data_IF_289173569430
#
_entry.id   IF_289173569430
#
_cell.length_a   1.000
_cell.length_b   1.000
_cell.length_c   1.000
_cell.angle_alpha   90.00
_cell.angle_beta   90.00
_cell.angle_gamma   90.00
#
_symmetry.space_group_name_H-M   'P 1'
#
loop_
_entity.id
_entity.type
_entity.pdbx_description
1 polymer ?
#
# COMPACT_ATOMS: atom_id res chain seq x y z
N UNK A 1 -16.72 -27.48 5.61
CA UNK A 1 -15.48 -26.35 5.94
C UNK A 1 -15.29 -25.84 4.57
N UNK A 2 -14.53 -26.51 3.80
CA UNK A 2 -14.04 -26.29 2.00
C UNK A 2 -15.01 -25.52 1.20
N UNK A 3 -16.22 -25.84 1.11
CA UNK A 3 -17.53 -25.24 0.46
C UNK A 3 -17.64 -23.80 0.79
N UNK A 4 -18.11 -23.60 2.01
CA UNK A 4 -18.33 -22.54 2.94
C UNK A 4 -17.22 -21.31 2.70
N UNK A 5 -15.88 -22.11 2.55
CA UNK A 5 -14.29 -20.92 2.06
C UNK A 5 -14.42 -20.57 0.93
N UNK A 6 -15.11 -21.42 -0.04
CA UNK A 6 -14.56 -20.69 -1.81
C UNK A 6 -16.33 -20.39 -2.09
N UNK A 7 -17.24 -20.23 -1.42
CA UNK A 7 -18.48 -19.06 -1.20
C UNK A 7 -18.29 -17.66 -0.85
N UNK A 8 -17.49 -17.96 0.27
CA UNK A 8 -17.30 -16.55 1.03
C UNK A 8 -16.01 -15.96 0.13
N UNK A 9 -14.81 -16.80 -0.52
CA UNK A 9 -13.89 -16.09 -1.69
C UNK A 9 -15.05 -15.45 -2.63
N UNK A 10 -15.99 -16.17 -3.01
CA UNK A 10 -16.10 -15.96 -4.54
C UNK A 10 -17.02 -14.64 -4.28
N UNK A 11 -17.69 -14.20 -3.42
CA UNK A 11 -18.60 -13.48 -3.08
C UNK A 11 -17.56 -12.19 -2.67
N UNK A 12 -16.85 -12.68 -1.69
CA UNK A 12 -15.63 -10.95 -1.57
C UNK A 12 -14.93 -10.70 -3.01
N UNK A 13 -15.23 -11.78 -3.57
CA UNK A 13 -14.18 -11.52 -5.42
C UNK A 13 -14.85 -10.52 -6.08
N UNK A 14 -16.13 -11.14 -6.30
CA UNK A 14 -17.64 -10.13 -6.78
C UNK A 14 -17.22 -8.68 -6.29
N UNK A 15 -18.16 -8.72 -5.31
CA UNK A 15 -17.81 -7.27 -4.15
C UNK A 15 -16.47 -6.34 -4.59
N UNK A 16 -15.59 -7.44 -4.75
CA UNK A 16 -14.12 -6.60 -5.26
C UNK A 16 -14.38 -5.94 -6.17
N UNK A 17 -14.82 -7.03 -7.33
CA UNK A 17 -14.59 -6.51 -8.99
C UNK A 17 -16.01 -5.37 -8.70
N UNK A 18 -16.75 -5.49 -8.48
CA UNK A 18 -17.84 -4.42 -8.84
C UNK A 18 -17.04 -2.95 -8.29
N UNK A 19 -16.67 -3.09 -6.91
CA UNK A 19 -15.97 -2.21 -6.37
C UNK A 19 -14.71 -1.30 -7.21
N UNK A 20 -14.02 -1.76 -8.13
CA UNK A 20 -12.74 -1.56 -8.76
C UNK A 20 -13.54 -1.28 -9.76
N UNK A 21 -14.77 -1.89 -10.57
CA UNK A 21 -16.31 -1.32 -11.91
C UNK A 21 -16.35 0.23 -10.92
N UNK A 22 -16.83 0.07 -10.17
CA UNK A 22 -16.90 1.70 -9.16
C UNK A 22 -16.30 2.65 -9.36
N UNK A 23 -14.98 2.26 -9.16
CA UNK A 23 -13.43 3.30 -8.80
C UNK A 23 -13.32 3.64 -10.56
N UNK A 24 -13.65 2.48 -11.34
CA UNK A 24 -13.07 2.95 -12.76
C UNK A 24 -14.03 4.06 -13.03
N UNK A 25 -15.78 3.92 -12.97
CA UNK A 25 -16.39 4.73 -13.37
C UNK A 25 -16.12 6.36 -12.38
N UNK A 26 -15.91 6.14 -11.41
CA UNK A 26 -15.97 7.66 -10.47
C UNK A 26 -14.81 8.41 -11.47
N UNK A 27 -13.73 8.06 -11.89
CA UNK A 27 -12.48 8.56 -12.12
C UNK A 27 -13.17 8.84 -13.53
N UNK A 28 -13.73 8.53 -14.45
CA UNK A 28 -14.00 8.51 -15.63
C UNK A 28 -15.37 9.83 -15.52
N UNK A 29 -15.84 9.62 -14.99
CA UNK A 29 -16.88 11.09 -14.39
C UNK A 29 -17.08 12.10 -13.79
N UNK A 30 -15.78 12.13 -12.50
CA UNK A 30 -15.93 12.89 -11.86
C UNK A 30 -14.40 13.40 -11.86
N UNK A 31 -14.19 14.82 -11.61
CA UNK A 31 -12.58 15.33 -11.30
C UNK A 31 -12.30 14.56 -10.13
N UNK A 32 -11.03 14.23 -10.55
CA UNK A 32 -10.08 13.63 -9.35
C UNK A 32 -10.05 13.34 -8.01
N UNK A 33 -10.41 14.54 -7.13
CA UNK A 33 -10.09 15.06 -5.81
C UNK A 33 -11.79 14.18 -5.86
N UNK A 34 -12.75 14.65 -5.85
CA UNK A 34 -14.08 13.90 -5.71
C UNK A 34 -13.85 12.54 -6.35
N UNK A 35 -13.31 11.87 -7.17
CA UNK A 35 -13.15 10.38 -7.45
C UNK A 35 -12.54 9.67 -6.77
N UNK A 36 -11.73 10.34 -6.33
CA UNK A 36 -10.62 9.77 -4.80
C UNK A 36 -11.73 9.59 -3.98
N UNK A 37 -12.56 10.53 -3.54
CA UNK A 37 -13.51 10.03 -2.14
C UNK A 37 -14.65 9.48 -1.95
N UNK A 38 -14.78 9.33 -3.44
CA UNK A 38 -16.00 8.24 -3.74
C UNK A 38 -15.22 6.94 -3.67
N UNK A 39 -14.30 6.82 -4.45
CA UNK A 39 -13.67 5.21 -4.22
C UNK A 39 -13.11 4.85 -3.39
N UNK A 40 -12.02 5.69 -2.80
CA UNK A 40 -12.26 5.46 -0.91
C UNK A 40 -13.40 4.70 0.02
N UNK A 41 -14.53 5.57 -0.16
CA UNK A 41 -15.91 4.75 0.23
C UNK A 41 -16.41 3.42 -0.34
N UNK A 42 -16.44 3.52 -1.78
CA UNK A 42 -16.66 1.99 -2.15
C UNK A 42 -15.71 0.83 -1.81
N UNK A 43 -14.43 1.00 -2.17
CA UNK A 43 -13.23 0.36 -1.16
C UNK A 43 -13.77 0.18 -0.07
N UNK A 44 -13.93 0.70 1.23
CA UNK A 44 -14.21 0.55 2.41
C UNK A 44 -15.67 -0.58 2.84
N UNK A 45 -16.72 -0.05 1.33
CA UNK A 45 -17.75 -0.88 1.73
C UNK A 45 -17.21 -2.09 1.37
N UNK A 46 -16.60 -2.45 0.46
CA UNK A 46 -16.19 -3.66 -0.10
C UNK A 46 -14.90 -4.53 0.43
N UNK A 47 -14.37 -3.60 1.56
CA UNK A 47 -13.70 -4.34 2.42
C UNK A 47 -14.56 -4.75 3.75
N UNK A 48 -14.69 -5.91 4.08
CA UNK A 48 -15.50 -5.92 5.28
C UNK A 48 -14.49 -6.18 6.51
N UNK A 49 -13.49 -5.41 6.53
CA UNK A 49 -12.67 -5.09 7.70
C UNK A 49 -12.72 -4.27 8.62
N UNK A 50 -12.54 -4.18 10.06
CA UNK A 50 -12.15 -2.94 10.74
C UNK A 50 -11.01 -3.08 10.91
N UNK A 51 -10.50 -1.46 11.15
CA UNK A 51 -8.80 -1.46 11.45
C UNK A 51 -9.09 -1.04 12.68
N UNK A 52 -7.47 -1.52 13.25
CA UNK A 52 -7.34 -0.90 14.91
C UNK A 52 -5.72 0.19 14.52
N UNK A 53 -6.03 1.33 14.33
CA UNK A 53 -4.92 2.32 14.48
C UNK A 53 -4.26 2.61 15.20
N UNK A 54 -2.66 2.62 15.24
CA UNK A 54 -1.90 3.28 16.25
C UNK A 54 -0.70 4.23 15.66
N UNK A 55 -0.66 5.30 16.60
CA UNK A 55 -0.25 6.69 16.04
C UNK A 55 -0.68 7.02 15.15
N UNK A 56 -0.03 8.34 14.63
CA UNK A 56 -0.75 9.37 13.84
C UNK A 56 -0.38 9.54 12.45
N UNK A 57 -1.44 9.93 11.60
CA UNK A 57 -1.05 10.23 10.40
C UNK A 57 -0.25 11.60 9.93
N UNK A 58 1.26 11.68 9.96
CA UNK A 58 1.65 12.91 9.57
C UNK A 58 1.20 13.73 8.74
N UNK A 59 1.03 14.94 8.98
CA UNK A 59 0.40 15.61 7.81
C UNK A 59 1.33 16.26 6.73
N UNK A 60 2.29 16.33 6.91
CA UNK A 60 3.83 17.13 6.40
C UNK A 60 4.45 15.60 5.79
N UNK A 61 4.21 14.64 6.40
CA UNK A 61 4.81 12.82 5.04
C UNK A 61 4.78 13.86 3.91
N UNK A 62 5.55 13.26 2.49
CA UNK A 62 5.32 13.45 1.50
C UNK A 62 5.41 11.81 1.14
N UNK A 63 6.52 10.52 1.77
CA UNK A 63 6.36 9.09 1.05
C UNK A 63 5.49 8.80 2.44
N UNK A 64 5.51 7.54 2.20
CA UNK A 64 4.96 5.91 2.81
C UNK A 64 5.91 4.94 1.97
N UNK A 65 6.17 4.44 3.25
CA UNK A 65 7.01 2.80 3.34
C UNK A 65 6.36 1.81 4.06
N UNK A 66 5.74 1.17 3.43
CA UNK A 66 4.80 0.28 3.88
C UNK A 66 4.83 -1.60 3.65
N UNK A 67 4.91 -2.28 4.85
CA UNK A 67 4.55 -3.56 4.74
C UNK A 67 4.49 -4.15 3.78
N UNK A 68 4.91 -5.42 2.81
CA UNK A 68 3.33 -5.50 1.94
C UNK A 68 3.14 -7.25 2.00
N UNK A 69 1.87 -7.79 2.12
CA UNK A 69 1.67 -9.15 2.76
C UNK A 69 0.46 -9.19 2.04
N UNK A 70 -0.55 -8.28 1.61
CA UNK A 70 -1.94 -8.82 1.03
C UNK A 70 -2.02 -8.02 -0.35
N UNK A 71 -2.69 -8.04 -1.48
CA UNK A 71 -3.49 -7.21 -1.74
C UNK A 71 -4.17 -6.37 -1.37
N UNK A 72 -5.43 -6.91 0.09
CA UNK A 72 -5.97 -5.83 1.18
C UNK A 72 -4.91 -4.56 1.46
N UNK A 73 -3.41 -5.17 1.54
CA UNK A 73 -2.91 -3.37 1.89
C UNK A 73 -2.63 -2.63 1.46
N UNK A 74 -3.16 -2.02 0.32
CA UNK A 74 -3.58 -1.03 -0.81
C UNK A 74 -5.21 -0.55 -0.46
N UNK A 75 -5.78 -1.67 -0.65
CA UNK A 75 -7.43 -0.85 -0.24
C UNK A 75 -7.43 -0.32 1.08
N UNK A 76 -6.40 -1.34 2.77
CA UNK A 76 -6.96 -0.61 3.60
C UNK A 76 -6.34 0.71 3.62
N UNK A 77 -5.24 1.61 2.72
CA UNK A 77 -4.46 2.67 3.06
C UNK A 77 -5.72 3.26 2.26
N UNK A 78 -6.06 2.91 1.26
CA UNK A 78 -6.90 3.84 0.48
C UNK A 78 -8.47 3.88 1.64
N UNK A 79 -8.95 3.69 2.65
CA UNK A 79 -9.45 3.88 2.76
C UNK A 79 -9.25 4.56 4.57
N UNK A 80 -8.50 4.26 4.57
CA UNK A 80 -7.80 5.20 6.23
C UNK A 80 -6.98 6.42 5.71
N UNK A 81 -6.32 6.83 4.99
CA UNK A 81 -5.38 7.66 4.77
C UNK A 81 -6.06 8.88 4.02
N UNK A 82 -6.12 10.00 5.13
CA UNK A 82 -6.65 11.13 4.32
C UNK A 82 -5.82 11.63 3.02
N UNK A 83 -4.61 11.51 2.89
CA UNK A 83 -4.04 11.93 1.38
C UNK A 83 -4.19 11.38 0.37
N UNK A 84 -3.98 12.51 -0.92
CA UNK A 84 -4.06 11.83 -1.90
C UNK A 84 -2.71 11.06 -2.25
N UNK A 85 -2.40 9.22 -2.49
CA UNK A 85 -1.82 8.45 -2.24
C UNK A 85 -1.50 8.37 -3.79
N UNK A 86 -0.09 8.12 -4.17
CA UNK A 86 0.33 7.73 -5.98
C UNK A 86 1.09 6.56 -5.42
N UNK A 87 0.44 5.56 -5.55
CA UNK A 87 0.81 4.09 -5.53
C UNK A 87 2.57 3.85 -6.89
N UNK A 88 3.37 3.20 -6.30
CA UNK A 88 4.54 2.61 -7.03
C UNK A 88 3.50 1.31 -7.13
N UNK A 89 3.70 0.65 -8.25
CA UNK A 89 3.42 -0.37 -8.94
C UNK A 89 3.94 -1.15 -10.00
N UNK A 90 4.04 -2.12 -10.41
CA UNK A 90 5.05 -3.25 -10.91
C UNK A 90 4.06 -2.46 -12.64
N UNK A 91 4.97 -2.09 -13.84
CA UNK A 91 4.05 -1.71 -14.79
C UNK A 91 3.35 -2.85 -15.69
N UNK A 92 4.06 -3.92 -15.44
CA UNK A 92 2.84 -5.30 -16.29
C UNK A 92 1.38 -5.37 -15.84
N UNK A 93 1.23 -4.50 -14.29
CA UNK A 93 0.08 -4.44 -13.76
C UNK A 93 -0.78 -3.33 -14.46
N UNK A 94 -0.32 -2.55 -14.87
CA UNK A 94 -0.55 -1.61 -15.58
C UNK A 94 -1.27 -1.97 -17.17
N UNK A 95 -0.85 -3.04 -17.49
CA UNK A 95 -0.94 -3.61 -19.38
C UNK A 95 -2.26 -4.53 -18.86
N UNK A 96 -2.55 -5.06 -17.44
CA UNK A 96 -3.61 -5.97 -17.72
C UNK A 96 -4.35 -5.14 -17.96
N UNK A 97 -5.66 -6.09 -18.64
CA UNK A 97 -7.30 -5.33 -19.37
C UNK A 97 -7.85 -4.57 -18.16
N UNK A 98 -8.69 -3.86 -18.17
CA UNK A 98 -9.75 -3.67 -16.89
C UNK A 98 -8.44 -2.92 -15.74
N UNK A 99 -7.85 -4.30 -14.98
CA UNK A 99 -7.23 -3.88 -13.96
C UNK A 99 -6.20 -2.36 -14.11
N UNK A 100 -5.23 -2.55 -15.44
CA UNK A 100 -4.34 -1.37 -15.24
C UNK A 100 -5.24 0.07 -15.47
N UNK A 101 -6.75 -0.03 -15.51
CA UNK A 101 -7.61 1.29 -15.46
C UNK A 101 -7.54 1.96 -14.15
N UNK A 102 -7.75 0.78 -13.54
CA UNK A 102 -7.65 0.79 -11.88
C UNK A 102 -6.87 1.77 -10.90
N UNK A 103 -5.25 1.57 -11.69
CA UNK A 103 -3.90 2.44 -11.87
C UNK A 103 -3.68 3.54 -12.29
N UNK A 104 -4.01 3.02 -13.53
CA UNK A 104 -3.73 4.57 -14.61
C UNK A 104 -4.79 5.73 -14.47
N UNK A 105 -5.77 5.57 -13.78
CA UNK A 105 -6.26 6.55 -13.89
C UNK A 105 -6.32 7.90 -13.21
N UNK A 106 -6.04 7.01 -11.55
CA UNK A 106 -5.54 7.68 -10.27
C UNK A 106 -4.18 7.93 -10.48
N UNK A 107 -3.67 8.17 -12.25
CA UNK A 107 -2.35 8.08 -12.23
C UNK A 107 -1.04 7.64 -11.15
N UNK A 108 -1.13 6.25 -10.84
CA UNK A 108 -0.05 6.06 -10.23
C UNK A 108 1.24 5.59 -11.03
N UNK A 109 2.35 5.42 -10.10
CA UNK A 109 3.75 5.17 -11.03
C UNK A 109 3.64 3.65 -11.38
N UNK A 110 3.64 3.56 -12.64
CA UNK A 110 4.20 2.09 -13.34
C UNK A 110 5.86 2.58 -12.69
N UNK A 111 6.18 0.64 -12.51
CA UNK A 111 7.65 1.08 -12.32
C UNK A 111 8.73 -0.52 -13.27
N UNK A 112 9.09 -0.37 -13.95
CA UNK A 112 10.16 -1.66 -14.32
C UNK A 112 11.20 -1.62 -13.79
N UNK A 113 11.35 -2.84 -12.93
CA UNK A 113 12.08 -3.32 -11.90
C UNK A 113 13.70 -4.03 -12.37
N UNK A 114 14.35 -4.04 -13.52
CA UNK A 114 15.18 -3.98 -14.54
C UNK A 114 16.11 -3.30 -15.64
N UNK A 115 15.34 -2.17 -15.84
CA UNK A 115 15.80 -1.15 -16.35
C UNK A 115 16.43 0.30 -15.71
N UNK A 116 17.66 0.75 -16.23
CA UNK A 116 18.48 2.47 -15.52
C UNK A 116 17.40 3.42 -16.08
N UNK A 117 16.73 3.45 -17.15
CA UNK A 117 15.63 4.35 -17.98
C UNK A 117 14.51 4.04 -17.03
N UNK A 118 14.15 2.93 -16.35
CA UNK A 118 12.78 3.07 -15.21
C UNK A 118 13.07 3.79 -14.42
N UNK A 119 14.30 4.25 -12.83
CA UNK A 119 14.66 4.82 -12.47
C UNK A 119 14.46 6.38 -12.46
N UNK A 120 14.94 6.76 -14.01
CA UNK A 120 14.94 7.65 -14.32
C UNK A 120 13.24 8.19 -14.60
N UNK A 121 12.18 7.40 -15.16
CA UNK A 121 10.79 7.17 -14.93
C UNK A 121 10.10 7.75 -13.73
N UNK A 122 11.07 6.71 -12.83
CA UNK A 122 9.94 7.14 -11.40
C UNK A 122 10.27 8.43 -10.33
N UNK A 123 11.73 8.97 -10.87
CA UNK A 123 11.96 10.20 -10.38
C UNK A 123 11.31 11.25 -11.36
N UNK A 124 10.73 11.07 -12.40
CA UNK A 124 10.14 12.26 -13.05
C UNK A 124 8.68 11.88 -12.87
N UNK A 125 7.89 10.78 -11.97
CA UNK A 125 6.88 10.60 -11.92
C UNK A 125 6.55 11.11 -11.00
N UNK A 126 7.45 10.58 -10.11
CA UNK A 126 7.25 11.08 -8.39
C UNK A 126 7.65 12.63 -8.46
N UNK A 127 8.40 13.48 -8.73
CA UNK A 127 8.15 14.81 -8.56
C UNK A 127 6.74 15.51 -9.10
N UNK A 128 6.43 14.48 -10.37
CA UNK A 128 5.13 15.19 -10.84
C UNK A 128 3.97 15.12 -9.80
N UNK A 129 3.72 13.94 -8.94
CA UNK A 129 2.77 13.35 -8.12
C UNK A 129 3.28 14.24 -6.95
N UNK A 130 4.35 14.56 -6.60
CA UNK A 130 4.70 15.83 -5.17
C UNK A 130 4.70 16.80 -5.83
N UNK A 131 4.43 17.51 -6.90
CA UNK A 131 4.32 18.85 -7.03
C UNK A 131 2.79 19.19 -7.21
N UNK A 132 1.98 17.46 -7.42
CA UNK A 132 0.16 17.73 -7.26
C UNK A 132 -0.26 17.72 -5.98
N UNK A 133 1.15 17.83 -4.45
CA UNK A 133 0.47 17.75 -3.57
C UNK A 133 0.26 16.33 -2.86
N UNK A 134 0.53 15.16 -4.05
CA UNK A 134 0.49 14.15 -3.21
C UNK A 134 1.74 12.87 -2.77
N UNK A 135 1.12 12.08 -1.99
CA UNK A 135 2.05 10.94 -1.20
C UNK A 135 2.77 9.94 -1.90
N UNK A 136 3.68 9.75 -2.43
CA UNK A 136 4.53 8.88 -2.77
C UNK A 136 4.37 7.94 -2.33
N UNK A 137 3.68 6.45 -2.32
CA UNK A 137 3.64 5.30 -1.38
C UNK A 137 4.00 3.99 -1.96
N UNK A 138 4.93 3.29 -1.70
CA UNK A 138 5.78 2.06 -2.02
C UNK A 138 5.38 0.91 -0.93
N UNK A 139 5.43 0.06 -1.56
CA UNK A 139 5.94 -1.27 -0.84
C UNK A 139 7.52 -1.51 -0.99
N UNK A 140 8.27 -0.96 -0.13
CA UNK A 140 9.63 -0.97 -0.77
C UNK A 140 10.58 -2.79 -0.41
N UNK A 141 9.36 -3.52 -0.21
CA UNK A 141 10.41 -5.06 -0.66
C UNK A 141 9.72 -5.49 -2.26
N UNK A 142 8.89 -4.66 -2.66
CA UNK A 142 8.65 -4.85 -3.84
C UNK A 142 8.20 -5.88 -4.56
N UNK A 143 7.29 -6.99 -3.59
CA UNK A 143 6.86 -7.80 -3.18
C UNK A 143 6.07 -8.69 -2.45
N UNK A 144 4.87 -9.50 -1.91
CA UNK A 144 4.38 -9.69 -1.22
C UNK A 144 5.27 -10.64 -0.31
N UNK A 145 5.49 -10.36 1.25
CA UNK A 145 5.70 -11.61 2.13
C UNK A 145 5.00 -12.27 2.44
N UNK A 146 5.11 -13.60 2.42
CA UNK A 146 3.68 -14.64 3.08
C UNK A 146 3.83 -15.20 4.66
N UNK A 147 5.54 -14.77 4.65
CA UNK A 147 6.06 -15.44 5.93
C UNK A 147 6.21 -13.98 7.06
N UNK A 148 5.50 -13.79 8.46
CA UNK A 148 5.83 -12.75 8.99
C UNK A 148 7.03 -11.36 9.26
N UNK A 149 8.18 -12.00 8.65
CA UNK A 149 9.20 -11.65 8.06
C UNK A 149 9.17 -10.73 6.83
N UNK A 150 9.88 -9.24 6.90
CA UNK A 150 9.51 -8.15 5.98
C UNK A 150 11.00 -8.63 4.88
N UNK A 151 10.83 -8.95 3.52
CA UNK A 151 11.73 -9.29 2.89
C UNK A 151 12.74 -7.85 2.57
N UNK A 152 13.81 -8.03 1.71
CA UNK A 152 15.01 -7.01 1.90
C UNK A 152 14.16 -5.72 1.07
N UNK A 153 14.16 -4.43 1.81
CA UNK A 153 13.65 -3.18 0.76
C UNK A 153 15.03 -2.84 -0.56
N UNK A 154 13.97 -2.43 -1.14
CA UNK A 154 14.69 -1.93 -2.50
C UNK A 154 14.91 -0.77 -2.50
N UNK A 155 15.96 -0.27 -3.38
CA UNK A 155 16.57 0.91 -3.18
C UNK A 155 16.18 2.33 -3.87
N UNK A 156 14.98 1.71 -4.67
CA UNK A 156 13.91 2.48 -5.37
C UNK A 156 13.40 3.04 -4.64
N UNK A 157 12.63 3.27 -3.03
CA UNK A 157 12.78 3.80 -2.31
C UNK A 157 13.40 4.60 -1.71
N UNK A 158 14.53 4.82 -1.51
CA UNK A 158 16.21 5.19 -1.11
C UNK A 158 15.91 6.41 -2.36
N UNK A 159 16.21 6.00 -3.71
CA UNK A 159 16.37 6.87 -3.93
C UNK A 159 15.44 7.88 -4.63
N UNK A 160 14.15 7.96 -4.38
CA UNK A 160 13.45 8.72 -4.46
C UNK A 160 13.24 10.01 -3.40
N UNK A 161 13.49 9.08 -1.98
CA UNK A 161 13.80 9.95 -0.69
C UNK A 161 14.74 10.96 -0.83
N UNK A 162 16.03 10.50 -0.93
CA UNK A 162 16.99 11.06 -0.92
C UNK A 162 16.92 12.12 -1.81
N UNK A 163 16.52 12.07 -3.33
CA UNK A 163 16.73 12.46 -4.56
C UNK A 163 15.74 14.30 -4.55
N UNK A 164 14.82 13.77 -3.66
CA UNK A 164 13.78 15.04 -2.92
C UNK A 164 13.38 15.81 -1.39
N UNK A 165 14.31 15.15 -1.26
CA UNK A 165 14.62 15.22 0.76
C UNK A 165 12.97 14.67 1.39
N UNK A 166 12.57 13.84 0.68
CA UNK A 166 11.19 13.69 1.52
C UNK A 166 11.05 13.27 2.64
N UNK A 167 10.27 13.79 3.69
CA UNK A 167 9.62 13.42 5.09
C UNK A 167 8.95 11.58 4.78
N UNK A 168 9.41 10.92 5.44
CA UNK A 168 9.05 9.61 5.18
C UNK A 168 8.37 9.31 5.95
N UNK A 169 7.41 8.62 5.88
CA UNK A 169 6.37 7.91 7.32
C UNK A 169 6.41 6.76 7.04
N UNK A 170 6.80 5.66 8.04
CA UNK A 170 7.17 3.90 8.06
C UNK A 170 5.72 3.87 8.30
N UNK A 171 4.88 2.25 8.25
CA UNK A 171 3.36 2.23 8.04
C UNK A 171 3.98 0.15 8.14
N UNK A 172 3.34 -0.04 9.45
CA UNK A 172 3.04 -1.34 9.94
C UNK A 172 1.77 -1.67 9.82
N UNK A 173 1.87 -3.07 8.72
CA UNK A 173 0.44 -3.53 8.30
C UNK A 173 0.42 -4.85 8.99
N UNK A 174 -0.14 -5.25 10.25
CA UNK A 174 0.06 -6.33 10.76
C UNK A 174 -0.88 -7.55 10.01
N UNK A 175 -0.48 -8.71 9.71
CA UNK A 175 -0.86 -9.96 9.52
C UNK A 175 -2.33 -9.90 8.29
N UNK A 176 -1.97 -9.29 7.33
CA UNK A 176 -2.95 -8.62 6.62
C UNK A 176 -3.33 -10.44 5.50
N UNK A 177 -1.91 -10.70 5.49
CA UNK A 177 -2.51 -12.62 4.31
C UNK A 177 -3.08 -13.40 5.21
N UNK A 178 -3.42 -13.49 6.92
CA UNK A 178 -4.38 -13.97 7.48
C UNK A 178 -5.50 -13.73 6.86
N UNK A 179 -5.96 -12.88 6.34
CA UNK A 179 -7.30 -12.53 6.16
C UNK A 179 -8.00 -12.25 4.39
N UNK A 180 -6.85 -11.97 3.68
CA UNK A 180 -7.08 -12.36 2.22
C UNK A 180 -6.00 -12.51 1.46
N UNK A 181 -5.98 -14.10 0.75
CA UNK A 181 -5.03 -14.49 -0.16
C UNK A 181 -5.78 -15.00 -1.34
N UNK A 182 -5.57 -14.52 -2.83
CA UNK A 182 -5.86 -14.75 -3.78
C UNK A 182 -5.74 -15.89 -4.34
N UNK A 183 -4.37 -16.16 -4.29
CA UNK A 183 -3.60 -17.47 -4.81
C UNK A 183 -4.30 -18.60 -4.10
N UNK A 184 -4.43 -18.29 -2.55
CA UNK A 184 -5.54 -19.33 -2.04
C UNK A 184 -6.74 -19.80 -1.57
N UNK A 185 -6.98 -18.78 -2.35
CA UNK A 185 -8.85 -18.89 -2.35
C UNK A 185 -9.44 -18.27 -1.50
N UNK A 186 -8.67 -17.73 -0.34
CA UNK A 186 -9.08 -17.55 0.89
C UNK A 186 -9.53 -16.09 1.59
N UNK A 187 -10.48 -15.71 2.09
CA UNK A 187 -11.28 -14.86 2.47
C UNK A 187 -12.05 -14.76 4.18
N UNK A 188 -11.40 -14.19 4.97
CA UNK A 188 -11.82 -14.03 6.63
C UNK A 188 -11.94 -12.77 6.77
N UNK A 189 -13.22 -12.32 7.22
CA UNK A 189 -13.16 -11.03 8.12
C UNK A 189 -13.11 -10.64 9.13
N UNK A 190 -12.16 -9.76 9.41
CA UNK A 190 -11.24 -9.59 11.08
C UNK A 190 -10.89 -8.43 11.19
N UNK A 191 -10.36 -7.71 11.97
CA UNK A 191 -9.47 -6.52 12.37
C UNK A 191 -8.30 -6.46 12.29
N UNK A 192 -7.53 -5.27 11.11
CA UNK A 192 -6.63 -5.36 10.99
C UNK A 192 -5.89 -4.07 11.68
N UNK A 193 -4.76 -4.22 12.81
CA UNK A 193 -3.85 -3.21 12.96
C UNK A 193 -3.15 -2.41 12.35
N UNK A 194 -3.07 -0.85 12.40
CA UNK A 194 -2.36 -0.50 11.40
C UNK A 194 -1.15 0.62 12.22
N UNK A 195 -0.08 0.59 11.99
CA UNK A 195 0.83 1.23 12.95
C UNK A 195 1.54 2.25 12.12
N UNK A 196 1.65 3.58 12.49
CA UNK A 196 1.63 4.94 11.74
C UNK A 196 2.91 4.98 13.01
N UNK A 197 4.33 4.51 12.45
CA UNK A 197 5.61 4.94 12.92
C UNK A 197 5.81 6.72 12.96
N UNK A 198 6.93 6.82 13.70
CA UNK A 198 7.00 8.01 13.58
C UNK A 198 7.86 8.82 12.05
N UNK A 199 7.49 9.69 11.49
CA UNK A 199 8.22 10.40 10.58
C UNK A 199 9.26 10.84 10.55
N UNK A 200 10.05 10.72 9.32
CA UNK A 200 11.69 11.52 9.32
C UNK A 200 11.83 12.10 8.49
N UNK A 201 13.06 12.73 7.96
CA UNK A 201 13.78 13.52 6.87
C UNK A 201 14.59 12.02 6.55
N UNK A 202 14.87 11.69 4.74
CA UNK A 202 15.56 10.88 4.35
C UNK A 202 16.68 11.64 4.47
N UNK A 203 18.18 11.35 5.27
CA UNK A 203 18.90 11.85 5.13
C UNK A 203 19.93 11.24 4.06
N UNK A 204 19.97 11.46 2.81
CA UNK A 204 20.77 10.91 2.26
C UNK A 204 22.67 10.85 2.17
N UNK A 205 23.11 11.19 3.14
CA UNK A 205 24.39 11.02 4.08
C UNK A 205 24.69 9.86 4.77
N UNK A 206 23.60 8.66 5.30
CA UNK A 206 22.84 7.48 5.81
C UNK A 206 22.77 6.88 4.43
N UNK A 207 23.79 6.24 3.78
CA UNK A 207 23.76 5.33 2.97
C UNK A 207 22.50 3.71 3.57
N UNK A 208 22.49 3.72 4.68
CA UNK A 208 22.07 2.39 5.27
C UNK A 208 20.36 2.30 6.06
N UNK A 209 20.18 4.34 5.93
CA UNK A 209 18.80 4.38 6.68
C UNK A 209 17.66 3.59 6.21
N UNK A 210 17.56 2.86 4.84
CA UNK A 210 16.43 2.21 4.58
C UNK A 210 16.58 0.61 4.97
N UNK A 211 17.98 0.42 5.19
CA UNK A 211 18.05 -0.83 5.58
C UNK A 211 18.03 -0.79 7.22
N UNK A 212 18.37 0.12 8.23
CA UNK A 212 17.86 0.06 9.52
C UNK A 212 16.52 0.40 9.04
N UNK A 213 15.92 1.06 8.57
CA UNK A 213 14.42 1.32 8.90
C UNK A 213 13.63 0.05 8.81
N UNK A 214 14.02 -0.86 7.65
CA UNK A 214 13.51 -2.18 7.65
C UNK A 214 13.83 -3.25 8.90
N UNK A 215 14.74 -2.71 9.64
CA UNK A 215 14.97 -3.67 10.86
C UNK A 215 13.94 -2.95 11.97
N UNK A 216 13.70 -1.59 12.18
CA UNK A 216 13.26 -1.15 13.19
C UNK A 216 11.65 -1.37 12.40
N UNK A 217 11.20 -1.45 11.60
CA UNK A 217 9.73 -1.98 11.31
C UNK A 217 9.39 -3.32 11.25
N UNK A 218 10.52 -4.27 11.44
CA UNK A 218 10.73 -5.40 11.51
C UNK A 218 10.42 -5.52 13.08
N UNK A 219 11.17 -4.83 13.64
CA UNK A 219 11.08 -5.02 15.51
C UNK A 219 9.74 -4.35 15.87
N UNK A 220 8.98 -3.63 15.64
CA UNK A 220 7.68 -2.76 15.75
C UNK A 220 7.00 -4.11 15.81
N UNK A 221 6.68 -4.75 14.01
CA UNK A 221 6.08 -5.99 13.68
C UNK A 221 6.01 -7.25 14.96
N UNK A 222 6.95 -7.36 15.09
CA UNK A 222 7.62 -8.52 16.03
C UNK A 222 6.96 -7.98 17.37
N UNK A 223 7.00 -7.11 18.04
CA UNK A 223 7.05 -7.17 19.18
C UNK A 223 5.06 -7.37 19.18
N UNK A 224 4.75 -6.18 18.29
CA UNK A 224 2.88 -6.34 18.57
C UNK A 224 2.49 -7.95 18.37
N UNK A 225 3.24 -8.29 17.15
CA UNK A 225 3.00 -9.91 17.42
C UNK A 225 2.96 -10.74 18.49
N UNK A 226 3.67 -10.12 18.93
CA UNK A 226 4.57 -11.40 20.50
C UNK A 226 3.22 -10.55 21.65
N UNK A 227 3.32 -9.32 21.57
CA UNK A 227 2.10 -9.05 22.71
C UNK A 227 0.23 -9.44 22.62
N UNK A 228 -0.16 -9.76 21.05
CA UNK A 228 -1.15 -9.88 20.52
C UNK A 228 -1.11 -11.48 20.97
N UNK A 229 -0.11 -12.07 21.52
CA UNK A 229 -0.02 -13.94 21.94
C UNK A 229 -0.10 -13.76 23.20
N UNK A 230 0.30 -13.07 23.88
CA UNK A 230 0.63 -12.92 25.59
C UNK A 230 -1.12 -12.20 26.18
N UNK A 231 -2.25 -11.98 25.29
CA UNK A 231 -3.38 -11.57 25.74
C UNK A 231 -4.17 -12.60 24.97
N UNK A 232 -4.13 -13.59 24.81
CA UNK A 232 -4.55 -14.87 24.58
C UNK A 232 -4.53 -16.05 25.26
#
# INVERSE_FOLDING_TARGET
MKIFAHLSWLYATTIIFISLTLVILTYWLLPRPYARKISAWFVRLSIFFSTDIQGVEDPAAQMYLINHQSDLDIGIMETISKKDLSWVAKKELFDVPFFGLVMSMPEDIPIERQSKTSLLKLLKNSKDRLNKGRVITMFPEGTRSRNFKMLPFKNGAKVVADKYQLKVQPIVLMQTAKYYDIKRFYYKPGRIKVIFMDSFIADKSDEKWLSNLRIKMQKVYDDELSNNLSHR
#
